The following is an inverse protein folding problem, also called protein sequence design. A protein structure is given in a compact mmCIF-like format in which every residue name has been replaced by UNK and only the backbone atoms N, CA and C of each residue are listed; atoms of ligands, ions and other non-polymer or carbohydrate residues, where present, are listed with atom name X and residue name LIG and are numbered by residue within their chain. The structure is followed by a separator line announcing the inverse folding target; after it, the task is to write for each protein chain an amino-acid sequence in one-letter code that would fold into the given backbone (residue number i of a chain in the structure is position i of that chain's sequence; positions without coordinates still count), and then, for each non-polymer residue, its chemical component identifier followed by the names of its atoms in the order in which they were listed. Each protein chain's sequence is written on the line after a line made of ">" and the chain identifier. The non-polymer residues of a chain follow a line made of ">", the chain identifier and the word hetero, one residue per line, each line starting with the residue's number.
data_IF_445266053094
#
_entry.id   IF_445266053094
#
_cell.length_a   1.000
_cell.length_b   1.000
_cell.length_c   1.000
_cell.angle_alpha   90.00
_cell.angle_beta   90.00
_cell.angle_gamma   90.00
#
_symmetry.space_group_name_H-M   'P 1'
#
loop_
_entity.id
_entity.type
_entity.pdbx_description
1 polymer ?
#
# COMPACT_ATOMS: atom_id res chain seq x y z
N UNK A 1 8.93 -15.26 -4.62
CA UNK A 1 8.70 -14.51 -4.06
C UNK A 1 7.83 -15.03 -2.39
N UNK A 2 8.24 -14.50 -1.06
CA UNK A 2 7.63 -14.75 -0.55
C UNK A 2 5.89 -14.42 -0.23
N UNK A 3 5.11 -15.00 0.25
CA UNK A 3 3.32 -14.96 0.51
C UNK A 3 2.98 -13.74 0.69
N UNK A 4 3.57 -13.25 2.09
CA UNK A 4 3.41 -12.13 2.65
C UNK A 4 3.67 -11.07 1.99
N UNK A 5 4.91 -11.17 0.91
CA UNK A 5 5.16 -9.88 -0.30
C UNK A 5 3.98 -9.13 -1.20
N UNK A 6 3.53 -10.94 -1.47
CA UNK A 6 2.47 -10.53 -2.64
C UNK A 6 1.12 -10.29 -2.09
N UNK A 7 0.83 -10.35 -0.96
CA UNK A 7 -0.39 -9.92 0.32
C UNK A 7 -0.33 -8.20 -0.11
N UNK A 8 0.95 -7.99 0.51
CA UNK A 8 0.87 -6.51 0.86
C UNK A 8 0.89 -5.72 -0.99
N UNK A 9 1.60 -6.24 -2.31
CA UNK A 9 1.21 -5.96 -3.07
C UNK A 9 -0.45 -5.86 -3.53
N UNK A 10 -1.14 -6.82 -3.45
CA UNK A 10 -2.39 -6.49 -3.30
C UNK A 10 -3.14 -6.11 -2.96
N UNK A 11 -2.89 -5.74 -1.95
CA UNK A 11 -3.19 -4.58 -0.60
C UNK A 11 -3.36 -2.95 -1.42
N UNK A 12 -1.87 -2.20 -1.79
CA UNK A 12 -1.57 -1.45 -2.84
C UNK A 12 -2.33 -0.91 -3.77
N UNK A 13 -2.58 -2.33 -4.62
CA UNK A 13 -2.94 -2.25 -5.84
C UNK A 13 -4.45 -2.43 -5.71
N UNK A 14 -5.49 -2.40 -4.42
CA UNK A 14 -6.67 -2.07 -4.32
C UNK A 14 -6.66 -0.75 -3.98
N UNK A 15 -5.92 -0.16 -2.98
CA UNK A 15 -5.83 0.78 -2.70
C UNK A 15 -5.77 2.13 -4.18
N UNK A 16 -4.56 1.50 -5.13
CA UNK A 16 -4.82 2.82 -6.46
C UNK A 16 -5.92 2.27 -6.84
N UNK A 17 -6.28 0.75 -7.40
CA UNK A 17 -7.72 0.89 -8.14
C UNK A 17 -8.98 1.35 -7.06
N UNK A 18 -8.97 1.65 -5.97
CA UNK A 18 -10.22 2.11 -5.02
C UNK A 18 -9.79 3.71 -5.90
N UNK A 19 -8.53 4.58 -5.82
CA UNK A 19 -8.71 5.68 -5.98
C UNK A 19 -9.10 6.65 -7.51
N UNK A 20 -8.07 5.57 -8.37
CA UNK A 20 -8.58 5.20 -9.70
C UNK A 20 -10.24 5.88 -10.06
N UNK A 21 -11.10 4.84 -9.17
CA UNK A 21 -12.42 4.87 -9.09
C UNK A 21 -12.73 6.31 -8.79
N UNK A 22 -12.61 7.07 -7.85
CA UNK A 22 -12.78 8.28 -7.33
C UNK A 22 -12.02 9.32 -8.70
N UNK A 23 -11.00 8.76 -9.48
CA UNK A 23 -10.20 9.95 -10.32
C UNK A 23 -11.36 10.02 -11.41
N UNK A 24 -11.68 8.68 -11.24
CA UNK A 24 -12.06 8.72 -12.86
C UNK A 24 -13.80 9.43 -12.78
N UNK A 25 -14.83 9.14 -11.60
CA UNK A 25 -15.80 10.23 -11.06
C UNK A 25 -15.90 11.16 -10.63
N UNK A 26 -14.13 11.86 -10.28
CA UNK A 26 -14.34 13.25 -10.59
C UNK A 26 -13.96 13.86 -11.84
N UNK A 27 -14.11 12.95 -12.89
CA UNK A 27 -13.46 13.73 -14.35
C UNK A 27 -14.93 13.72 -14.63
N UNK A 28 -14.87 14.48 -16.10
CA UNK A 28 -16.11 15.07 -16.78
C UNK A 28 -16.36 13.86 -17.85
N UNK A 29 -15.49 13.08 -18.20
CA UNK A 29 -16.12 12.18 -19.04
C UNK A 29 -16.27 10.98 -18.22
N UNK A 30 -16.78 10.50 -17.43
CA UNK A 30 -16.48 9.56 -16.28
C UNK A 30 -17.55 8.31 -16.84
N UNK A 31 -18.33 8.73 -17.69
CA UNK A 31 -19.37 7.53 -17.91
C UNK A 31 -19.07 6.10 -18.76
N UNK A 32 -17.74 6.18 -19.90
CA UNK A 32 -16.82 5.81 -20.72
C UNK A 32 -16.25 4.77 -19.68
N UNK A 33 -15.36 5.02 -18.57
CA UNK A 33 -14.39 4.50 -17.29
C UNK A 33 -14.85 4.33 -16.03
N UNK A 34 -15.99 4.42 -15.85
CA UNK A 34 -16.21 4.40 -14.24
C UNK A 34 -16.44 2.60 -14.73
N UNK A 35 -17.55 2.00 -15.07
CA UNK A 35 -17.46 0.66 -15.24
C UNK A 35 -16.47 0.06 -15.09
N UNK A 36 -15.23 0.04 -16.20
CA UNK A 36 -14.05 -0.83 -15.99
C UNK A 36 -12.94 -0.17 -15.00
N UNK A 37 -13.29 0.86 -14.32
CA UNK A 37 -12.32 1.31 -13.22
C UNK A 37 -13.27 0.36 -12.29
N UNK A 38 -14.32 0.36 -11.91
CA UNK A 38 -15.19 -0.73 -11.13
C UNK A 38 -15.17 -1.89 -10.60
N UNK A 39 -15.07 -2.78 -12.08
CA UNK A 39 -14.62 -4.23 -12.36
C UNK A 39 -12.99 -4.50 -12.06
N UNK A 40 -12.20 -3.35 -12.21
CA UNK A 40 -10.68 -3.79 -12.02
C UNK A 40 -10.62 -3.43 -10.47
N UNK A 41 -11.88 -2.95 -9.84
CA UNK A 41 -11.26 -2.77 -8.40
C UNK A 41 -11.77 -3.97 -7.88
N UNK A 42 -12.92 -4.58 -8.59
CA UNK A 42 -14.18 -5.63 -7.54
C UNK A 42 -13.06 -6.89 -7.97
N UNK A 43 -11.93 -6.90 -9.28
CA UNK A 43 -11.26 -7.66 -9.00
C UNK A 43 -10.02 -7.57 -8.24
N UNK A 44 -9.21 -6.45 -8.25
CA UNK A 44 -8.33 -6.48 -7.19
C UNK A 44 -8.33 -6.94 -5.82
N UNK A 45 -9.87 -6.75 -5.29
CA UNK A 45 -10.23 -7.06 -4.21
C UNK A 45 -10.89 -8.83 -4.10
N UNK A 46 -11.22 -9.29 -4.82
CA UNK A 46 -11.36 -10.79 -5.02
C UNK A 46 -9.83 -11.16 -4.49
N UNK A 47 -8.42 -10.79 -5.72
CA UNK A 47 -7.32 -11.46 -5.57
C UNK A 47 -6.82 -10.68 -3.80
N UNK A 48 -6.87 -9.51 -3.52
CA UNK A 48 -6.71 -9.63 -2.21
C UNK A 48 -7.27 -10.53 -0.89
N UNK A 49 -8.43 -10.59 -1.28
CA UNK A 49 -9.33 -11.94 -0.20
C UNK A 49 -8.37 -13.23 -0.20
N UNK A 50 -8.24 -14.09 -2.15
CA UNK A 50 -7.92 -15.13 -1.95
C UNK A 50 -6.23 -15.39 -1.37
N UNK A 51 -5.48 -14.39 -1.37
CA UNK A 51 -4.41 -13.86 -0.59
C UNK A 51 -4.23 -14.31 0.43
N UNK A 52 -4.83 -13.41 1.32
CA UNK A 52 -5.25 -13.06 2.80
C UNK A 52 -5.55 -14.37 3.25
N UNK A 53 -6.62 -14.96 2.39
CA UNK A 53 -7.05 -16.08 3.29
C UNK A 53 -5.67 -17.24 3.61
N UNK A 54 -5.15 -17.33 2.11
CA UNK A 54 -3.59 -17.56 1.95
C UNK A 54 -2.47 -17.58 3.12
N UNK A 55 -2.19 -16.17 3.67
CA UNK A 55 -1.42 -15.68 4.35
C UNK A 55 -1.84 -15.22 6.01
N UNK A 56 -2.94 -14.89 6.39
CA UNK A 56 -3.30 -14.16 7.23
C UNK A 56 -4.88 -14.48 7.93
N UNK A 57 -5.33 -15.87 8.17
CA UNK A 57 -6.75 -16.29 8.40
C UNK A 57 -7.21 -15.34 9.26
N UNK A 58 -6.86 -14.33 10.36
CA UNK A 58 -6.80 -13.44 11.39
C UNK A 58 -7.35 -12.54 10.51
N UNK A 59 -7.38 -11.45 9.73
CA UNK A 59 -7.31 -10.90 8.48
C UNK A 59 -8.72 -10.95 7.50
N UNK A 60 -8.55 -11.97 7.20
CA UNK A 60 -9.58 -13.03 6.45
C UNK A 60 -10.67 -12.31 6.33
N UNK A 61 -11.65 -12.44 7.66
CA UNK A 61 -13.02 -11.95 7.59
C UNK A 61 -13.02 -9.94 7.00
N UNK A 62 -12.04 -9.31 8.02
CA UNK A 62 -11.58 -7.94 7.52
C UNK A 62 -11.72 -7.78 6.20
N UNK A 63 -10.78 -8.34 5.47
CA UNK A 63 -10.45 -7.78 4.39
C UNK A 63 -11.89 -8.41 3.07
N UNK A 64 -12.46 -9.15 3.37
CA UNK A 64 -13.86 -9.56 2.78
C UNK A 64 -14.76 -8.60 2.81
N UNK A 65 -14.84 -8.01 3.88
CA UNK A 65 -15.90 -6.48 3.94
C UNK A 65 -15.35 -5.50 3.94
N UNK A 66 -14.04 -5.10 3.04
CA UNK A 66 -13.44 -3.81 3.07
C UNK A 66 -14.11 -3.68 1.08
N UNK A 67 -14.72 -2.45 1.28
CA UNK A 67 -15.54 -1.88 0.13
C UNK A 67 -16.29 -2.33 -0.19
N UNK A 68 -17.35 -3.73 0.52
CA UNK A 68 -17.90 -4.13 0.15
C UNK A 68 -19.77 -3.47 -0.36
N UNK A 69 -20.02 -2.08 0.59
CA UNK A 69 -20.96 -1.16 -0.17
C UNK A 69 -20.19 -0.31 -1.21
N UNK A 70 -19.01 0.14 -1.37
CA UNK A 70 -18.73 0.41 -2.91
C UNK A 70 -18.86 -0.02 -3.95
N UNK A 71 -18.59 -1.45 -3.85
CA UNK A 71 -18.80 -2.25 -5.25
C UNK A 71 -20.40 -2.28 -5.65
N UNK A 72 -20.89 -1.80 -4.28
CA UNK A 72 -22.71 -1.78 -4.51
C UNK A 72 -23.16 -0.55 -4.97
N UNK A 73 -22.67 0.59 -4.62
CA UNK A 73 -22.74 1.68 -4.78
C UNK A 73 -22.55 2.18 -6.60
N UNK A 74 -21.32 1.31 -6.98
CA UNK A 74 -20.61 1.80 -8.35
C UNK A 74 -21.75 0.51 -9.20
N UNK A 75 -22.16 -0.19 -8.46
CA UNK A 75 -23.24 -1.60 -9.52
C UNK A 75 -24.35 -0.56 -10.03
N UNK A 76 -24.59 1.00 -9.54
CA UNK A 76 -26.00 1.45 -9.71
C UNK A 76 -25.46 2.50 -10.82
N UNK A 77 -26.52 2.78 -11.82
CA UNK A 77 -26.35 3.82 -13.04
C UNK A 77 -25.85 5.04 -11.66
N UNK A 78 -24.69 5.40 -12.43
CA UNK A 78 -24.71 7.13 -12.12
C UNK A 78 -24.90 8.32 -12.94
N UNK A 79 -25.87 8.95 -12.71
CA UNK A 79 -26.27 10.37 -13.71
C UNK A 79 -25.48 11.39 -13.94
N UNK A 80 -24.82 12.08 -14.50
CA UNK A 80 -24.17 13.09 -14.40
C UNK A 80 -24.40 14.12 -13.26
N UNK A 81 -25.78 14.68 -13.36
CA UNK A 81 -26.01 15.95 -12.37
C UNK A 81 -25.81 14.93 -10.89
N UNK A 82 -25.74 14.14 -10.83
CA UNK A 82 -25.32 13.38 -9.07
C UNK A 82 -23.96 12.70 -9.15
N UNK A 83 -22.91 13.07 -10.15
CA UNK A 83 -21.81 12.47 -10.42
C UNK A 83 -21.28 12.60 -9.07
N UNK A 84 -20.94 14.26 -8.18
CA UNK A 84 -20.56 14.79 -7.51
C UNK A 84 -21.13 14.38 -5.98
N UNK A 85 -22.36 14.01 -6.12
CA UNK A 85 -23.05 13.25 -4.60
C UNK A 85 -22.59 11.79 -5.19
N UNK A 86 -22.68 11.33 -5.46
CA UNK A 86 -22.37 9.70 -5.71
C UNK A 86 -20.59 9.78 -4.83
N UNK A 87 -19.94 10.46 -5.61
CA UNK A 87 -18.51 10.78 -5.61
C UNK A 87 -18.11 10.89 -3.72
N UNK A 88 -19.19 11.60 -3.53
CA UNK A 88 -19.32 12.04 -1.82
C UNK A 88 -19.61 11.04 -0.81
N UNK A 89 -20.51 10.25 -1.58
CA UNK A 89 -21.17 8.91 -0.99
C UNK A 89 -20.39 7.77 -0.75
N UNK A 90 -19.67 7.55 -1.85
CA UNK A 90 -18.35 6.81 -1.68
C UNK A 90 -17.56 6.85 -1.37
N UNK A 91 -16.96 8.29 -1.08
CA UNK A 91 -16.08 8.70 -0.21
C UNK A 91 -16.31 8.48 0.87
N UNK A 92 -17.71 8.85 1.20
CA UNK A 92 -18.25 8.93 2.96
C UNK A 92 -18.16 7.09 3.40
N UNK A 93 -18.35 6.83 2.75
CA UNK A 93 -18.92 4.98 2.73
C UNK A 93 -17.60 4.13 2.87
N UNK A 94 -16.22 4.63 2.56
CA UNK A 94 -14.93 4.02 1.98
C UNK A 94 -14.44 4.37 3.26
N UNK A 95 -14.32 5.19 3.68
CA UNK A 95 -13.42 6.06 4.60
C UNK A 95 -13.05 4.89 5.84
N UNK A 96 -13.75 4.35 6.48
CA UNK A 96 -13.47 3.38 7.29
C UNK A 96 -12.67 2.34 6.87
N UNK A 97 -12.99 1.46 5.92
CA UNK A 97 -12.80 0.57 4.87
C UNK A 97 -11.15 1.21 4.81
N UNK A 98 -10.69 2.30 3.59
CA UNK A 98 -9.60 2.94 4.05
C UNK A 98 -8.68 2.85 5.21
N UNK A 99 -9.11 3.13 6.20
CA UNK A 99 -8.74 2.99 7.12
C UNK A 99 -7.95 1.69 7.97
N UNK A 100 -8.94 0.48 7.56
CA UNK A 100 -8.75 -0.80 8.23
C UNK A 100 -7.71 -0.91 6.84
N UNK A 101 -7.74 -1.10 5.82
CA UNK A 101 -6.74 -1.33 4.71
C UNK A 101 -5.27 -0.88 5.19
N UNK A 102 -5.42 0.39 5.39
CA UNK A 102 -4.04 1.49 6.03
C UNK A 102 -2.90 0.49 7.23
N UNK A 103 -4.52 0.29 7.97
CA UNK A 103 -3.82 -0.42 8.86
C UNK A 103 -3.50 -1.67 8.96
N UNK A 104 -3.98 -2.26 8.10
CA UNK A 104 -3.31 -3.87 7.77
C UNK A 104 -1.90 -3.75 6.81
N UNK A 105 -1.74 -3.03 5.98
CA UNK A 105 -0.70 -2.59 5.52
C UNK A 105 0.42 -2.38 6.73
N UNK A 106 0.20 -1.42 7.08
CA UNK A 106 1.14 -0.58 8.32
C UNK A 106 1.49 -1.81 9.44
N UNK A 107 0.68 -2.69 9.75
CA UNK A 107 1.03 -4.05 10.11
C UNK A 107 1.68 -4.74 10.04
N UNK A 108 1.30 -4.87 8.94
CA UNK A 108 2.26 -5.88 7.87
C UNK A 108 4.02 -5.44 7.68
N UNK A 109 3.55 -4.24 8.02
CA UNK A 109 5.24 -3.67 7.61
C UNK A 109 5.95 -3.65 8.93
N UNK A 110 5.66 -3.16 9.64
CA UNK A 110 6.09 -3.18 10.83
C UNK A 110 6.42 -5.01 11.01
N UNK A 111 5.42 -5.87 10.63
CA UNK A 111 6.15 -7.00 11.14
C UNK A 111 7.49 -7.46 10.28
N UNK A 112 7.64 -7.13 9.14
CA UNK A 112 8.56 -7.59 8.43
C UNK A 112 9.70 -6.41 9.06
N UNK A 113 9.63 -5.65 9.92
CA UNK A 113 10.67 -4.66 10.31
C UNK A 113 10.99 -5.70 11.45
N UNK A 114 10.89 -6.21 12.04
CA UNK A 114 11.20 -6.77 13.08
C UNK A 114 11.23 -7.93 13.04
N UNK A 115 11.14 -8.47 11.81
CA UNK A 115 11.98 -9.47 11.20
C UNK A 115 13.63 -9.53 10.23
N UNK A 116 13.55 -8.07 10.13
CA UNK A 116 14.41 -7.65 9.78
C UNK A 116 15.90 -7.37 10.25
N UNK A 117 15.14 -6.80 11.64
CA UNK A 117 15.80 -6.28 12.59
C UNK A 117 16.37 -7.35 13.24
N UNK A 118 15.72 -8.58 13.43
CA UNK A 118 16.29 -9.89 13.81
C UNK A 118 17.05 -10.32 12.95
N UNK A 119 17.29 -10.29 11.85
CA UNK A 119 18.22 -10.69 10.81
C UNK A 119 19.38 -9.79 11.01
N UNK A 120 19.53 -8.51 10.80
CA UNK A 120 20.90 -7.65 10.99
C UNK A 120 21.35 -8.43 12.82
N UNK A 121 20.70 -8.36 13.87
CA UNK A 121 21.32 -8.90 14.93
C UNK A 121 21.87 -9.75 15.05
N UNK A 122 21.13 -11.51 14.06
CA UNK A 122 21.89 -12.35 13.67
C UNK A 122 23.18 -12.30 12.71
N UNK A 123 22.63 -11.62 11.76
CA UNK A 123 24.24 -11.05 10.66
C UNK A 123 25.23 -10.60 11.51
N UNK A 124 25.50 -9.28 12.47
CA UNK A 124 26.13 -9.02 13.38
C UNK A 124 26.99 -10.51 14.39
N UNK A 125 25.44 -11.12 14.97
CA UNK A 125 26.50 -11.98 16.11
C UNK A 125 27.49 -12.93 15.01
N UNK A 126 27.03 -13.84 13.85
CA UNK A 126 27.57 -14.34 13.19
C UNK A 126 29.25 -13.99 12.81
N UNK A 127 28.53 -12.69 12.79
CA UNK A 127 29.72 -11.52 11.51
C UNK A 127 31.11 -11.47 12.93
N UNK A 128 30.72 -11.15 14.37
CA UNK A 128 31.39 -11.29 15.20
C UNK A 128 31.73 -12.57 15.50
N UNK A 129 31.34 -13.40 15.08
CA UNK A 129 31.65 -15.06 15.96
C UNK A 129 32.93 -15.24 15.18
N UNK A 130 32.68 -15.38 13.29
CA UNK A 130 33.63 -15.22 12.29
C UNK A 130 34.51 -14.05 11.63
N UNK A 131 34.81 -13.29 12.83
CA UNK A 131 35.44 -12.04 12.47
C UNK A 131 36.78 -12.57 12.37
N UNK A 132 37.81 -12.59 11.42
CA UNK A 132 38.96 -12.81 11.39
C UNK A 132 40.17 -12.19 12.75
N UNK A 133 41.20 -12.69 12.57
CA UNK A 133 42.11 -12.19 13.68
C UNK A 133 42.92 -10.71 13.46
N UNK A 134 42.21 -10.22 14.36
CA UNK A 134 42.83 -8.34 14.51
C UNK A 134 44.15 -7.74 13.09
N UNK A 135 44.53 -8.76 13.18
CA UNK A 135 46.00 -8.78 11.98
C UNK A 135 46.30 -9.01 11.16
N UNK A 136 44.99 -10.04 10.32
CA UNK A 136 44.74 -10.77 9.49
C UNK A 136 44.53 -9.62 8.31
N UNK A 137 45.43 -9.78 6.91
CA UNK A 137 44.95 -9.09 5.52
C UNK A 137 43.59 -9.05 5.33
N UNK A 138 42.71 -10.42 5.63
CA UNK A 138 41.53 -10.99 5.12
C UNK A 138 40.32 -10.02 5.83
N UNK A 139 41.09 -9.71 7.18
CA UNK A 139 39.73 -8.60 8.05
C UNK A 139 39.49 -7.77 7.64
N UNK A 140 40.17 -6.25 6.93
CA UNK A 140 39.36 -5.71 6.22
C UNK A 140 38.25 -5.96 5.28
N UNK A 141 38.76 -6.80 4.32
CA UNK A 141 37.75 -6.76 3.74
C UNK A 141 36.39 -8.09 4.01
N UNK A 142 36.29 -8.55 4.95
CA UNK A 142 35.27 -9.01 5.79
C UNK A 142 34.64 -8.24 6.20
N UNK A 143 35.20 -6.80 7.36
CA UNK A 143 34.52 -6.04 8.00
C UNK A 143 33.65 -5.06 6.98
N UNK A 144 34.44 -4.76 5.92
CA UNK A 144 33.84 -4.21 4.84
C UNK A 144 32.43 -5.07 3.84
N UNK A 145 32.67 -6.51 3.60
CA UNK A 145 31.41 -6.84 3.37
C UNK A 145 30.34 -6.83 4.03
N UNK A 146 30.19 -7.18 5.69
CA UNK A 146 29.78 -7.18 6.36
C UNK A 146 29.04 -6.00 6.80
N UNK A 147 29.85 -4.64 6.74
CA UNK A 147 29.68 -2.98 6.52
C UNK A 147 28.29 -2.89 5.30
N UNK A 148 28.67 -3.74 4.11
CA UNK A 148 27.87 -2.96 3.31
C UNK A 148 26.48 -4.06 3.04
N UNK A 149 26.47 -4.91 3.82
CA UNK A 149 25.04 -6.09 4.06
C UNK A 149 24.09 -5.11 5.04
N UNK A 150 24.78 -4.60 5.95
CA UNK A 150 24.21 -4.21 6.70
C UNK A 150 23.83 -2.27 6.33
N UNK A 151 24.49 -1.76 5.36
CA UNK A 151 24.32 -0.83 4.93
C UNK A 151 22.55 -1.09 4.38
N UNK A 152 22.68 -2.03 3.58
CA UNK A 152 21.97 -2.45 2.31
C UNK A 152 20.54 -2.59 3.20
N UNK A 153 20.83 -3.17 4.42
CA UNK A 153 19.29 -3.44 5.72
C UNK A 153 18.55 -2.14 6.79
N UNK A 154 19.98 -1.44 6.23
CA UNK A 154 19.67 0.50 7.04
C UNK A 154 18.91 1.02 5.95
N UNK A 155 18.84 0.79 4.94
CA UNK A 155 18.41 1.37 3.57
C UNK A 155 16.79 0.59 2.97
N UNK A 156 16.60 -0.29 3.80
CA UNK A 156 15.89 -1.26 3.65
C UNK A 156 14.46 -1.00 4.77
N UNK A 157 15.29 -1.26 6.01
CA UNK A 157 13.96 -0.66 7.37
C UNK A 157 14.13 1.07 6.77
N UNK A 158 14.58 1.89 6.48
CA UNK A 158 14.04 3.34 6.17
C UNK A 158 12.95 3.21 5.12
N UNK A 159 13.27 2.52 3.83
CA UNK A 159 12.32 2.63 3.18
C UNK A 159 10.74 2.23 3.58
N UNK A 160 11.09 0.87 4.54
CA UNK A 160 9.85 0.89 5.23
C UNK A 160 9.18 1.61 6.08
N UNK A 161 10.08 2.44 6.71
CA UNK A 161 9.48 3.71 7.78
C UNK A 161 8.78 4.72 6.61
N UNK A 162 9.45 5.08 5.63
CA UNK A 162 8.95 5.85 4.66
C UNK A 162 7.92 5.67 4.29
N UNK A 163 7.72 4.47 3.77
CA UNK A 163 6.18 4.10 3.22
C UNK A 163 5.04 3.68 4.11
N UNK A 164 5.46 3.21 5.49
CA UNK A 164 4.26 3.56 6.81
C UNK A 164 4.02 5.15 7.21
N UNK A 165 4.92 5.98 6.83
CA UNK A 165 4.64 7.42 6.87
C UNK A 165 3.54 7.99 5.81
N UNK A 166 3.90 7.25 4.73
CA UNK A 166 3.02 7.18 3.71
C UNK A 166 1.11 6.99 3.45
N UNK A 167 1.88 5.23 4.01
CA UNK A 167 0.38 4.81 4.20
C UNK A 167 -0.71 5.62 4.57
N UNK A 168 -0.08 5.83 6.31
CA UNK A 168 -0.96 6.55 7.71
C UNK A 168 -1.42 7.86 7.18
N UNK A 169 -0.89 8.76 6.14
CA UNK A 169 -1.48 10.09 5.35
C UNK A 169 -2.84 10.06 4.78
N UNK A 170 -2.73 8.63 4.02
CA UNK A 170 -4.01 8.28 3.23
C UNK A 170 -5.23 8.82 3.38
N UNK A 171 -5.81 8.34 4.98
CA UNK A 171 -7.08 8.10 5.01
C UNK A 171 -7.38 9.51 5.56
N UNK A 172 -6.07 10.74 6.25
CA UNK A 172 -6.29 12.11 6.35
C UNK A 172 -6.44 12.87 4.93
N UNK A 173 -5.45 12.51 4.05
CA UNK A 173 -5.52 13.33 2.79
C UNK A 173 -6.76 13.30 2.17
N UNK A 174 -7.17 11.56 2.15
CA UNK A 174 -8.66 11.04 1.65
C UNK A 174 -10.05 11.72 2.49
N UNK A 175 -10.01 12.28 3.47
CA UNK A 175 -11.19 13.00 4.87
C UNK A 175 -10.88 14.49 3.98
N UNK A 176 -9.67 15.03 3.52
CA UNK A 176 -9.47 16.71 3.03
C UNK A 176 -9.49 16.94 1.91
N UNK A 177 -9.42 15.90 0.92
CA UNK A 177 -10.39 15.96 -0.37
C UNK A 177 -11.69 15.95 -0.53
N UNK A 178 -12.48 14.88 0.85
CA UNK A 178 -13.84 15.03 0.96
C UNK A 178 -14.79 15.74 1.49
N UNK A 179 -13.74 16.52 2.19
CA UNK A 179 -14.30 18.07 2.54
C UNK A 179 -13.92 19.38 1.79
N UNK A 180 -12.60 19.42 0.41
CA UNK A 180 -12.56 20.28 -0.21
C UNK A 180 -13.95 20.02 -1.37
N UNK A 181 -14.53 18.95 -1.28
CA UNK A 181 -15.46 19.07 -2.71
C UNK A 181 -17.12 19.66 -2.26
N UNK A 182 -16.87 20.03 -0.78
CA UNK A 182 -18.25 20.53 -0.53
C UNK A 182 -17.56 22.38 -0.68
N UNK A 183 -16.62 22.76 -1.29
CA UNK A 183 -15.78 24.21 -0.87
C UNK A 183 -16.17 24.11 -2.82
N UNK A 184 -15.72 23.39 -3.23
CA UNK A 184 -15.46 23.49 -4.98
C UNK A 184 -13.99 23.96 -5.08
N UNK A 185 -13.20 23.58 -4.31
CA UNK A 185 -11.66 24.32 -4.13
C UNK A 185 -10.94 22.99 -4.53
N UNK A 186 -9.55 22.96 -5.70
CA UNK A 186 -8.67 22.61 -5.95
C UNK A 186 -8.78 20.55 -5.61
N UNK A 187 -9.92 20.11 -5.58
CA UNK A 187 -10.05 18.72 -4.81
C UNK A 187 -9.60 17.71 -5.73
N UNK A 188 -10.06 17.96 -7.24
CA UNK A 188 -9.76 17.05 -8.33
C UNK A 188 -7.74 16.63 -8.44
N UNK A 189 -7.36 18.25 -8.10
CA UNK A 189 -6.16 18.07 -8.35
C UNK A 189 -5.39 17.08 -7.30
N UNK A 190 -5.75 17.38 -5.74
CA UNK A 190 -5.12 16.68 -4.99
C UNK A 190 -5.66 15.42 -4.97
N UNK A 191 -7.01 15.05 -5.36
CA UNK A 191 -7.10 13.40 -5.61
C UNK A 191 -6.34 12.93 -6.79
N UNK A 192 -5.76 13.92 -7.68
CA UNK A 192 -4.92 13.04 -8.54
C UNK A 192 -3.68 13.26 -8.24
N UNK A 193 -2.93 13.88 -7.41
CA UNK A 193 -1.81 13.56 -6.36
C UNK A 193 -1.85 12.50 -5.69
N UNK A 194 -2.54 12.20 -4.89
CA UNK A 194 -3.00 11.46 -3.85
C UNK A 194 -2.82 9.80 -4.92
N UNK A 195 -3.61 9.42 -5.95
CA UNK A 195 -2.91 8.35 -6.79
C UNK A 195 -1.74 8.16 -7.22
N UNK A 196 -1.07 9.32 -7.67
CA UNK A 196 0.10 9.47 -8.23
C UNK A 196 1.66 9.14 -6.88
N UNK A 197 0.78 9.38 -5.93
CA UNK A 197 1.98 8.69 -4.45
C UNK A 197 1.67 7.30 -4.09
N UNK A 198 0.48 7.17 -4.22
CA UNK A 198 -0.33 5.15 -3.51
C UNK A 198 1.00 4.76 -5.40
N UNK A 199 0.24 4.86 -6.57
CA UNK A 199 1.43 4.31 -7.29
C UNK A 199 2.59 4.46 -7.72
N UNK A 200 3.44 5.28 -6.75
CA UNK A 200 4.97 5.35 -6.77
C UNK A 200 5.03 4.59 -5.41
N UNK A 201 4.39 4.19 -4.47
CA UNK A 201 4.41 3.32 -3.54
C UNK A 201 4.41 1.94 -3.74
N UNK A 202 3.30 1.83 -4.55
CA UNK A 202 3.28 0.35 -5.37
C UNK A 202 4.14 -0.37 -6.33
N UNK A 203 4.50 0.64 -7.48
CA UNK A 203 5.56 0.68 -8.11
C UNK A 203 7.43 -0.11 -7.05
N UNK A 204 7.65 0.67 -6.73
CA UNK A 204 8.46 0.55 -5.23
C UNK A 204 7.99 -1.23 -5.23
N UNK A 205 7.24 -1.59 -4.36
CA UNK A 205 7.09 -3.21 -3.71
C UNK A 205 7.24 -3.83 -4.95
N UNK A 206 6.78 -3.29 -6.00
CA UNK A 206 7.11 -4.57 -7.22
C UNK A 206 8.37 -4.35 -8.11
N UNK A 207 8.95 -3.72 -7.67
CA UNK A 207 10.47 -3.44 -7.89
C UNK A 207 11.64 -4.81 -6.77
N UNK A 208 11.03 -4.82 -5.75
CA UNK A 208 11.62 -5.82 -4.78
C UNK A 208 11.08 -6.68 -4.74
N UNK A 209 9.90 -7.49 -5.24
CA UNK A 209 9.36 -9.04 -5.67
C UNK A 209 10.22 -9.31 -7.13
N UNK A 210 10.69 -8.02 -8.31
CA UNK A 210 11.53 -8.81 -9.16
C UNK A 210 12.81 -8.71 -9.26
N UNK A 211 13.54 -8.36 -8.00
CA UNK A 211 14.78 -8.44 -7.92
C UNK A 211 15.10 -9.92 -7.55
N UNK A 212 15.76 -11.06 -8.72
CA UNK A 212 15.43 -12.16 -8.29
C UNK A 212 16.90 -12.75 -7.45
#
# INVERSE_FOLDING_TARGET
>A
ITPSLRYREQAFEVLVKYLNVLSVLASKDYASDIDKASIELSSSLQTLIEKTNAVDAANAAKVAGIFGTLVDTLSRPIVEAKRIDALKTIMDSSQEDLQTLTKLLTGSNTKIKGFIEKARESIILHANAARPQYNSPLRYDYDKNIADQLQEIEEILASLDAINKGIEKIPAAHKEIRVSLDQKQNSIEALKGLVQEVQRVNKFYRSLSQTK
#
